data_IF_253438058101
#
_entry.id   IF_253438058101
#
_cell.length_a   1.000
_cell.length_b   1.000
_cell.length_c   1.000
_cell.angle_alpha   90.00
_cell.angle_beta   90.00
_cell.angle_gamma   90.00
#
_symmetry.space_group_name_H-M   'P 1'
#
loop_
_entity.id
_entity.type
_entity.pdbx_description
1 polymer ?
#
# COMPACT_ATOMS: atom_id res chain seq x y z
N UNK A 1 37.19 -13.83 72.43
CA UNK A 1 37.18 -13.83 71.01
C UNK A 1 36.83 -14.89 70.15
N UNK A 2 35.73 -14.50 69.02
CA UNK A 2 35.15 -15.93 68.08
C UNK A 2 33.66 -15.87 67.82
N UNK A 3 32.73 -14.83 67.46
CA UNK A 3 31.66 -15.36 66.64
C UNK A 3 31.46 -15.45 65.41
N UNK A 4 31.08 -16.94 65.54
CA UNK A 4 30.95 -17.22 64.00
C UNK A 4 29.62 -16.56 63.09
N UNK A 5 30.07 -15.67 62.41
CA UNK A 5 28.62 -15.56 61.50
C UNK A 5 28.31 -15.97 60.64
N UNK A 6 26.63 -16.70 60.30
CA UNK A 6 26.64 -17.59 59.50
C UNK A 6 25.98 -16.73 58.31
N UNK A 7 26.34 -16.91 57.16
CA UNK A 7 26.08 -15.73 56.17
C UNK A 7 25.02 -17.05 55.10
N UNK A 8 23.37 -16.39 55.06
CA UNK A 8 22.74 -16.85 54.17
C UNK A 8 22.43 -15.92 52.93
N UNK A 9 23.13 -16.68 51.88
CA UNK A 9 22.76 -15.84 50.65
C UNK A 9 21.15 -16.25 50.18
N UNK A 10 20.55 -15.00 50.14
CA UNK A 10 19.02 -15.40 49.44
C UNK A 10 19.37 -15.19 47.89
N UNK A 11 19.22 -15.98 46.95
CA UNK A 11 19.23 -16.02 45.57
C UNK A 11 17.67 -15.59 45.24
N UNK A 12 17.57 -14.45 45.28
CA UNK A 12 16.21 -13.76 44.32
C UNK A 12 16.49 -13.66 42.81
N UNK A 13 15.91 -14.76 42.12
CA UNK A 13 16.07 -14.73 40.79
C UNK A 13 14.52 -13.98 41.07
N UNK A 14 14.54 -12.77 39.99
CA UNK A 14 13.90 -11.70 39.46
C UNK A 14 13.43 -12.42 37.95
N UNK A 15 12.62 -13.19 37.61
CA UNK A 15 12.34 -13.69 36.30
C UNK A 15 11.10 -12.09 35.32
N UNK A 16 11.97 -11.42 34.86
CA UNK A 16 11.52 -10.32 33.93
C UNK A 16 10.82 -11.13 32.89
N UNK A 17 9.83 -11.37 32.73
CA UNK A 17 8.98 -11.75 31.50
C UNK A 17 8.93 -10.52 30.77
N UNK A 18 9.63 -10.11 29.82
CA UNK A 18 10.24 -9.24 28.55
C UNK A 18 8.59 -9.57 27.61
N UNK A 19 7.48 -8.98 28.02
CA UNK A 19 6.15 -9.00 27.25
C UNK A 19 7.01 -8.83 25.91
N UNK A 20 7.01 -9.68 25.25
CA UNK A 20 7.62 -9.93 23.40
C UNK A 20 6.04 -8.74 22.84
N UNK A 21 6.14 -8.11 22.35
CA UNK A 21 5.13 -7.24 21.77
C UNK A 21 4.88 -8.02 20.91
N UNK A 22 4.18 -8.73 20.53
CA UNK A 22 3.40 -9.06 19.19
C UNK A 22 3.00 -7.97 17.82
N UNK A 23 4.01 -7.32 17.60
CA UNK A 23 4.09 -6.52 16.46
C UNK A 23 2.93 -7.25 15.17
N UNK A 24 1.26 -7.31 15.48
CA UNK A 24 0.16 -7.48 14.73
C UNK A 24 -0.12 -6.15 14.03
N UNK A 25 0.02 -6.43 12.91
CA UNK A 25 0.03 -5.11 12.05
C UNK A 25 -1.65 -4.64 12.11
N UNK A 26 -2.27 -3.16 12.77
CA UNK A 26 -2.86 -2.70 12.48
C UNK A 26 -3.55 -2.71 11.41
N UNK A 27 -4.82 -2.79 11.52
CA UNK A 27 -5.47 -3.13 9.84
C UNK A 27 -6.52 -1.89 9.88
N UNK A 28 -6.04 -0.85 9.40
CA UNK A 28 -6.89 0.43 9.19
C UNK A 28 -8.15 0.15 8.42
N UNK A 29 -8.93 0.34 8.98
CA UNK A 29 -10.18 0.55 8.63
C UNK A 29 -10.56 2.27 7.47
N UNK A 30 -11.26 2.26 6.61
CA UNK A 30 -11.63 3.53 5.81
C UNK A 30 -12.79 3.34 5.67
N UNK A 31 -13.60 4.54 5.90
CA UNK A 31 -15.37 4.58 5.68
C UNK A 31 -14.84 4.92 3.93
N UNK A 32 -15.17 4.87 2.90
CA UNK A 32 -15.54 5.20 1.47
C UNK A 32 -16.36 6.14 1.49
N UNK A 33 -16.22 7.31 1.22
CA UNK A 33 -17.45 8.50 0.76
C UNK A 33 -17.81 8.10 -0.72
N UNK A 34 -18.58 8.07 -0.90
CA UNK A 34 -19.90 8.44 -1.87
C UNK A 34 -20.32 9.78 -2.47
N UNK A 35 -19.66 9.95 -3.84
CA UNK A 35 -19.35 11.17 -4.45
C UNK A 35 -20.64 11.63 -5.49
N UNK A 36 -20.91 12.82 -5.72
CA UNK A 36 -21.69 13.30 -6.40
C UNK A 36 -21.12 13.53 -7.85
N UNK A 37 -20.19 14.24 -7.61
CA UNK A 37 -19.50 14.94 -8.98
C UNK A 37 -18.16 13.59 -8.86
N UNK A 38 -17.64 13.04 -10.25
CA UNK A 38 -17.32 11.86 -10.84
C UNK A 38 -15.58 12.98 -10.98
N UNK A 39 -14.61 12.33 -10.52
CA UNK A 39 -13.26 13.04 -11.51
C UNK A 39 -13.20 12.56 -12.65
N UNK A 40 -12.61 13.70 -13.36
CA UNK A 40 -11.93 13.37 -14.88
C UNK A 40 -11.06 12.50 -15.07
N UNK A 41 -10.90 10.76 -15.04
CA UNK A 41 -9.21 10.38 -15.43
C UNK A 41 -8.66 10.93 -16.37
N UNK A 42 -7.70 11.57 -16.08
CA UNK A 42 -6.78 12.17 -16.44
C UNK A 42 -5.18 12.03 -15.48
N UNK A 43 -4.83 11.66 -14.68
CA UNK A 43 -4.15 11.10 -13.35
C UNK A 43 -3.66 12.39 -12.73
N UNK A 44 -4.47 13.61 -12.53
CA UNK A 44 -4.56 14.71 -11.77
C UNK A 44 -5.30 14.97 -10.85
N UNK A 45 -4.87 14.53 -9.71
CA UNK A 45 -5.81 14.87 -7.98
C UNK A 45 -6.30 16.25 -8.09
N UNK A 46 -6.59 16.91 -9.11
CA UNK A 46 -7.33 18.08 -8.65
C UNK A 46 -8.93 18.43 -8.89
N UNK A 47 -9.41 17.25 -9.24
CA UNK A 47 -11.05 17.23 -8.84
C UNK A 47 -11.67 17.62 -7.68
N UNK A 48 -12.57 18.25 -7.36
CA UNK A 48 -13.30 18.42 -5.81
C UNK A 48 -13.07 17.34 -5.01
N UNK A 49 -13.69 15.87 -5.81
CA UNK A 49 -14.28 14.73 -4.89
C UNK A 49 -12.82 14.26 -4.37
N UNK A 50 -11.93 14.72 -4.53
CA UNK A 50 -10.42 14.04 -3.89
C UNK A 50 -10.14 14.68 -2.52
N UNK A 51 -10.51 16.01 -2.55
CA UNK A 51 -10.85 16.30 -1.68
C UNK A 51 -11.48 15.94 -0.39
N UNK A 52 -13.05 15.40 -0.41
CA UNK A 52 -13.44 14.60 0.20
C UNK A 52 -13.58 13.04 0.16
N UNK A 53 -12.38 12.42 -0.43
CA UNK A 53 -12.15 11.02 -0.51
C UNK A 53 -11.98 10.57 1.17
N UNK A 54 -11.83 9.27 1.37
CA UNK A 54 -10.76 9.11 2.31
C UNK A 54 -9.25 8.58 1.83
N UNK A 55 -8.54 8.82 3.09
CA UNK A 55 -7.45 9.38 2.66
C UNK A 55 -6.38 7.92 3.37
N UNK A 56 -5.61 6.95 2.70
CA UNK A 56 -4.71 6.49 3.02
C UNK A 56 -3.51 7.11 3.02
N UNK A 57 -2.72 7.12 4.41
CA UNK A 57 -1.21 7.51 4.26
C UNK A 57 -0.44 6.72 5.59
N UNK A 58 0.42 7.24 5.63
CA UNK A 58 1.90 6.48 6.85
C UNK A 58 1.96 4.85 6.31
N UNK A 59 1.86 4.73 4.94
CA UNK A 59 2.74 3.41 4.22
C UNK A 59 3.75 2.96 5.34
N UNK A 60 4.22 1.74 5.20
CA UNK A 60 4.99 1.04 6.15
C UNK A 60 5.68 0.20 5.09
N UNK A 61 7.03 -0.13 4.90
CA UNK A 61 7.99 -0.12 4.35
C UNK A 61 7.88 -1.80 4.29
N UNK A 62 8.37 -2.53 3.12
CA UNK A 62 8.41 -4.23 3.16
C UNK A 62 9.85 -4.28 3.46
N UNK A 63 11.06 -3.60 2.47
CA UNK A 63 12.60 -3.38 2.21
C UNK A 63 12.56 -1.79 1.97
N UNK A 64 13.87 -1.88 2.34
CA UNK A 64 15.11 -2.50 2.89
C UNK A 64 14.68 -2.79 4.48
N UNK A 65 14.02 -1.48 4.99
CA UNK A 65 13.59 -1.76 6.84
C UNK A 65 12.57 -2.43 6.98
N UNK A 66 11.89 -3.71 7.15
CA UNK A 66 10.62 -4.39 7.20
C UNK A 66 9.47 -3.58 8.56
N UNK A 67 8.59 -3.00 8.18
CA UNK A 67 7.84 -2.07 9.36
C UNK A 67 8.19 -0.61 9.71
N UNK A 68 9.33 -0.38 9.13
CA UNK A 68 9.22 1.37 9.17
C UNK A 68 8.79 1.76 8.40
N UNK A 69 8.70 3.48 8.38
CA UNK A 69 7.98 4.48 8.18
C UNK A 69 8.21 4.29 6.55
N UNK A 70 7.28 4.48 5.15
CA UNK A 70 7.86 4.60 3.91
C UNK A 70 8.78 5.99 3.54
N UNK A 71 10.01 5.78 3.25
CA UNK A 71 11.07 6.73 3.12
C UNK A 71 10.57 7.85 1.64
N UNK A 72 9.96 6.87 0.62
CA UNK A 72 9.34 7.61 -0.32
C UNK A 72 7.74 7.73 0.25
N UNK A 73 7.00 9.31 0.51
CA UNK A 73 5.55 9.46 0.97
C UNK A 73 4.85 8.76 -0.28
N UNK A 74 3.81 8.21 0.24
CA UNK A 74 2.37 7.75 -1.02
C UNK A 74 0.96 8.32 -0.06
N UNK A 75 -0.05 9.26 -0.90
CA UNK A 75 -1.31 8.80 -0.49
C UNK A 75 -1.71 8.36 -1.21
N UNK A 76 -2.98 7.14 -0.43
CA UNK A 76 -4.15 6.77 -1.73
C UNK A 76 -5.45 7.33 -1.06
N UNK A 77 -6.06 8.17 -2.17
CA UNK A 77 -7.37 8.66 -2.11
C UNK A 77 -7.98 7.62 -2.47
N UNK A 78 -9.58 7.86 -2.14
CA UNK A 78 -10.44 6.29 -2.45
C UNK A 78 -11.79 7.12 -2.04
N UNK A 79 -12.39 6.70 -2.96
CA UNK A 79 -13.63 7.21 -2.85
C UNK A 79 -14.86 6.26 -3.95
N UNK A 80 -16.17 6.31 -4.15
CA UNK A 80 -17.29 5.85 -5.37
C UNK A 80 -18.13 6.37 -5.72
N UNK A 81 -18.88 6.24 -6.52
CA UNK A 81 -20.22 5.73 -6.68
C UNK A 81 -20.88 4.62 -6.52
N UNK A 82 -22.36 5.08 -7.29
CA UNK A 82 -22.98 3.24 -7.36
C UNK A 82 -22.55 2.10 -8.05
N UNK A 83 -21.67 2.76 -8.87
CA UNK A 83 -20.99 2.06 -10.14
C UNK A 83 -19.53 1.49 -10.00
N UNK A 84 -18.62 2.71 -9.90
CA UNK A 84 -17.22 2.76 -9.72
C UNK A 84 -16.74 3.32 -8.24
N UNK A 85 -15.31 2.16 -8.36
CA UNK A 85 -14.61 2.55 -7.22
C UNK A 85 -13.65 3.53 -8.06
N UNK A 86 -13.30 5.09 -7.29
CA UNK A 86 -12.05 5.60 -7.76
C UNK A 86 -10.87 5.53 -6.72
N UNK A 87 -9.89 5.58 -7.15
CA UNK A 87 -8.59 5.30 -6.95
C UNK A 87 -7.32 6.56 -6.91
N UNK A 88 -7.50 7.18 -6.53
CA UNK A 88 -6.39 8.64 -6.79
C UNK A 88 -4.74 7.83 -6.10
N UNK A 89 -3.69 8.18 -6.48
CA UNK A 89 -2.52 7.87 -6.02
C UNK A 89 -1.44 8.96 -6.03
N UNK A 90 -1.13 9.67 -4.74
CA UNK A 90 0.03 10.57 -5.09
C UNK A 90 1.35 9.42 -4.75
N UNK A 91 2.16 9.68 -5.72
CA UNK A 91 3.61 9.19 -5.54
C UNK A 91 4.84 10.37 -5.18
N UNK A 92 4.47 10.49 -4.11
CA UNK A 92 6.03 11.50 -3.84
C UNK A 92 7.63 11.04 -4.28
N UNK A 93 8.65 11.52 -4.94
CA UNK A 93 9.94 11.36 -4.81
C UNK A 93 10.50 12.03 -4.54
N UNK A 94 11.37 11.71 -3.67
CA UNK A 94 13.02 12.58 -3.24
C UNK A 94 13.83 12.79 -4.45
N UNK A 95 13.58 12.68 -5.82
CA UNK A 95 14.24 12.27 -6.78
C UNK A 95 13.41 11.95 -7.89
N UNK A 96 12.56 12.94 -8.22
CA UNK A 96 11.43 12.81 -9.61
C UNK A 96 12.21 12.70 -11.25
N UNK A 97 13.27 13.37 -11.35
CA UNK A 97 14.15 13.07 -12.53
C UNK A 97 14.60 11.75 -12.69
N UNK A 98 14.56 10.59 -11.59
CA UNK A 98 14.83 9.31 -11.23
C UNK A 98 13.95 8.40 -11.31
N UNK A 99 12.81 8.86 -11.70
CA UNK A 99 11.48 8.65 -11.63
C UNK A 99 11.37 6.95 -12.94
N UNK A 100 11.62 6.13 -13.30
CA UNK A 100 11.72 4.90 -13.69
C UNK A 100 10.68 4.19 -14.48
N UNK A 101 9.96 4.86 -15.74
CA UNK A 101 8.93 4.28 -16.62
C UNK A 101 9.34 3.91 -17.53
N UNK A 102 10.01 2.91 -18.00
CA UNK A 102 10.03 2.20 -19.38
C UNK A 102 8.95 1.89 -20.34
N UNK A 103 8.17 1.01 -18.94
CA UNK A 103 7.17 -0.10 -19.42
C UNK A 103 5.84 1.09 -19.88
N UNK A 104 5.40 0.37 -21.40
CA UNK A 104 4.17 1.13 -21.90
C UNK A 104 3.29 0.04 -22.24
N UNK A 105 3.89 -1.11 -22.17
CA UNK A 105 2.99 -2.43 -22.52
C UNK A 105 2.13 -3.10 -21.81
N UNK A 106 0.68 -2.85 -22.22
CA UNK A 106 -0.46 -3.78 -21.07
C UNK A 106 -0.13 -4.95 -20.36
N UNK A 107 0.11 -5.26 -19.32
CA UNK A 107 0.57 -6.29 -18.90
C UNK A 107 2.23 -7.14 -18.75
N UNK A 108 2.89 -6.18 -19.47
CA UNK A 108 4.75 -6.33 -19.35
C UNK A 108 5.08 -6.39 -17.82
N UNK A 109 5.97 -7.11 -17.41
CA UNK A 109 6.38 -6.74 -16.43
C UNK A 109 7.38 -5.57 -15.98
N UNK A 110 7.06 -4.81 -15.19
CA UNK A 110 7.39 -3.68 -15.25
C UNK A 110 8.82 -3.67 -13.44
N UNK A 111 9.57 -4.68 -14.08
CA UNK A 111 10.88 -5.49 -13.20
C UNK A 111 11.66 -4.01 -13.23
N UNK A 112 12.43 -2.82 -12.57
CA UNK A 112 13.03 -1.98 -12.48
C UNK A 112 12.02 -0.89 -12.81
N UNK A 113 10.91 -0.54 -13.04
CA UNK A 113 10.10 0.30 -13.54
C UNK A 113 9.87 0.94 -12.01
N UNK A 114 9.44 2.45 -11.02
CA UNK A 114 8.58 2.53 -10.49
C UNK A 114 7.15 2.36 -10.51
N UNK A 115 6.35 1.60 -9.49
CA UNK A 115 4.65 1.27 -10.36
C UNK A 115 3.72 1.32 -8.85
N UNK A 116 2.69 1.16 -8.94
CA UNK A 116 1.69 1.14 -7.96
C UNK A 116 0.57 0.40 -7.91
N UNK A 117 0.40 -0.53 -7.16
CA UNK A 117 -0.49 -1.58 -7.52
C UNK A 117 -1.47 -1.38 -6.03
N UNK A 118 -2.42 -1.69 -6.22
CA UNK A 118 -3.64 -2.36 -5.62
C UNK A 118 -4.31 -3.75 -5.41
N UNK A 119 -4.61 -4.43 -4.28
CA UNK A 119 -5.10 -6.09 -4.09
C UNK A 119 -6.40 -5.29 -3.37
N UNK A 120 -7.39 -6.40 -4.28
CA UNK A 120 -8.83 -5.98 -3.76
C UNK A 120 -9.44 -7.61 -3.46
N UNK A 121 -9.99 -7.22 -2.68
CA UNK A 121 -10.81 -8.79 -2.11
C UNK A 121 -12.07 -8.29 -1.69
N UNK A 122 -13.44 -8.37 -2.62
CA UNK A 122 -14.44 -7.48 -2.32
C UNK A 122 -15.49 -8.86 -1.42
N UNK A 123 -15.00 -9.53 -1.64
CA UNK A 123 -15.82 -10.95 -1.13
C UNK A 123 -15.61 -11.11 0.64
N UNK A 124 -14.18 -10.76 0.88
CA UNK A 124 -14.09 -10.66 2.36
C UNK A 124 -12.78 -12.33 2.51
N UNK A 125 -12.86 -13.21 1.46
CA UNK A 125 -12.70 -14.41 1.75
C UNK A 125 -10.91 -15.11 1.73
N UNK A 126 -10.35 -14.02 2.05
CA UNK A 126 -8.73 -13.74 2.05
C UNK A 126 -7.96 -14.50 1.32
N UNK A 127 -8.31 -15.33 0.14
CA UNK A 127 -7.74 -16.31 -0.32
C UNK A 127 -8.25 -16.09 -2.35
N UNK A 128 -8.72 -14.88 -2.59
CA UNK A 128 -9.41 -14.51 -4.21
C UNK A 128 -9.37 -13.28 -4.13
N UNK A 129 -8.95 -12.71 -5.29
CA UNK A 129 -9.08 -10.79 -5.41
C UNK A 129 -8.68 -10.83 -6.57
N UNK A 130 -8.49 -9.43 -7.23
CA UNK A 130 -8.20 -8.40 -7.78
C UNK A 130 -6.94 -8.13 -7.48
N UNK A 131 -5.74 -7.95 -8.78
CA UNK A 131 -4.99 -7.12 -8.72
C UNK A 131 -4.77 -5.77 -10.16
N UNK A 132 -4.80 -5.16 -9.94
CA UNK A 132 -4.78 -3.44 -10.27
C UNK A 132 -3.41 -3.17 -10.29
N UNK A 133 -2.20 -2.57 -11.34
CA UNK A 133 -1.33 -1.73 -11.12
C UNK A 133 -1.25 -1.06 -12.09
N UNK A 134 -0.43 0.04 -12.32
CA UNK A 134 -0.24 1.24 -12.91
C UNK A 134 1.30 1.51 -12.83
N UNK A 135 1.99 2.21 -13.75
CA UNK A 135 3.04 2.78 -13.75
C UNK A 135 3.19 4.54 -13.76
N UNK A 136 4.23 5.48 -13.52
CA UNK A 136 4.10 6.63 -13.94
C UNK A 136 3.55 6.97 -15.62
N UNK A 137 3.95 6.19 -16.67
CA UNK A 137 3.23 6.16 -17.94
C UNK A 137 1.75 6.04 -17.97
N UNK A 138 1.02 5.31 -16.70
CA UNK A 138 -0.15 4.99 -17.35
C UNK A 138 -0.23 3.39 -17.97
N UNK A 139 0.79 2.71 -18.05
CA UNK A 139 1.09 1.24 -18.27
C UNK A 139 -0.10 0.46 -17.32
N UNK A 140 -1.32 -0.42 -18.18
CA UNK A 140 -1.87 -0.99 -17.26
C UNK A 140 -1.58 -2.21 -17.21
N UNK A 141 -1.94 -3.00 -16.15
CA UNK A 141 -1.99 -4.69 -15.83
C UNK A 141 -2.78 -5.01 -14.92
N UNK A 142 -3.64 -6.24 -14.78
CA UNK A 142 -4.43 -6.88 -14.11
C UNK A 142 -4.25 -8.37 -14.21
N UNK A 143 -4.70 -9.06 -12.98
CA UNK A 143 -5.10 -10.26 -12.31
C UNK A 143 -5.97 -10.99 -11.65
N UNK A 144 -6.52 -12.07 -11.99
CA UNK A 144 -7.17 -12.94 -11.11
C UNK A 144 -6.24 -13.38 -9.74
N UNK A 145 -6.46 -12.71 -8.30
CA UNK A 145 -4.96 -13.59 -7.35
C UNK A 145 -6.16 -14.96 -7.10
N UNK A 146 -5.50 -16.24 -7.20
CA UNK A 146 -6.39 -17.46 -6.95
C UNK A 146 -6.26 -18.26 -5.47
N UNK A 147 -6.72 -18.94 -5.40
CA UNK A 147 -7.27 -19.26 -3.85
C UNK A 147 -6.09 -20.35 -3.24
N UNK A 148 -5.27 -21.23 -4.81
CA UNK A 148 -4.09 -21.99 -4.55
C UNK A 148 -2.74 -21.12 -4.01
N UNK A 149 -2.64 -19.37 -4.10
CA UNK A 149 -1.85 -18.93 -3.26
C UNK A 149 -0.44 -19.70 -4.93
N UNK A 150 -1.16 -19.54 -6.26
CA UNK A 150 0.49 -19.52 -7.00
C UNK A 150 0.18 -18.20 -7.97
N UNK A 151 0.73 -18.55 -9.09
CA UNK A 151 0.93 -16.87 -9.88
C UNK A 151 -0.36 -16.20 -10.55
N UNK A 152 -0.38 -15.78 -10.13
CA UNK A 152 -1.83 -14.59 -10.67
C UNK A 152 -2.25 -14.77 -11.99
N UNK A 153 -3.15 -15.09 -12.18
CA UNK A 153 -3.59 -14.96 -13.83
C UNK A 153 -3.76 -14.12 -14.51
N UNK A 154 -2.80 -13.63 -14.89
CA UNK A 154 -2.25 -12.38 -15.86
C UNK A 154 -3.11 -12.89 -16.97
N UNK A 155 -3.68 -13.31 -17.49
CA UNK A 155 -4.73 -13.93 -18.55
C UNK A 155 -6.32 -13.00 -18.69
N UNK A 156 -6.41 -13.22 -17.30
CA UNK A 156 -7.90 -12.40 -17.28
C UNK A 156 -7.81 -10.95 -17.26
N UNK A 157 -8.66 -10.50 -18.37
CA UNK A 157 -8.35 -9.03 -18.80
C UNK A 157 -10.07 -8.43 -18.37
N UNK A 158 -9.52 -7.05 -17.92
CA UNK A 158 -11.47 -6.72 -17.33
C UNK A 158 -11.55 -5.06 -17.62
N UNK A 159 -12.78 -4.09 -17.44
CA UNK A 159 -12.66 -2.94 -17.75
C UNK A 159 -12.80 -2.07 -16.87
N UNK A 160 -11.72 -1.26 -16.41
CA UNK A 160 -11.12 -0.42 -16.29
C UNK A 160 -10.13 0.45 -16.78
N UNK A 161 -10.03 1.91 -16.48
CA UNK A 161 -9.54 3.09 -17.08
C UNK A 161 -8.21 3.52 -15.57
N UNK A 162 -7.25 3.72 -16.20
CA UNK A 162 -6.18 4.40 -15.61
C UNK A 162 -5.67 5.56 -16.82
N UNK A 163 -5.36 6.69 -15.65
CA UNK A 163 -3.70 7.88 -16.39
C UNK A 163 -3.08 8.23 -15.33
N UNK A 164 -1.90 8.81 -15.99
CA UNK A 164 -0.98 9.14 -14.79
C UNK A 164 -0.01 10.24 -15.38
N UNK A 165 -0.58 11.13 -14.11
CA UNK A 165 0.48 12.18 -14.12
C UNK A 165 1.86 12.56 -13.50
N UNK A 166 3.28 13.14 -14.34
CA UNK A 166 4.45 13.31 -13.52
C UNK A 166 4.24 14.71 -13.37
N UNK A 167 5.19 14.94 -12.13
CA UNK A 167 5.40 16.87 -11.68
C UNK A 167 6.64 16.81 -10.40
N UNK A 168 7.00 17.59 -10.35
CA UNK A 168 8.36 18.03 -9.60
C UNK A 168 8.07 17.48 -8.54
N UNK A 169 6.81 16.82 -7.76
CA UNK A 169 6.92 16.46 -6.39
C UNK A 169 6.98 14.97 -7.22
N UNK A 170 6.90 13.84 -7.90
CA UNK A 170 7.06 12.69 -8.26
C UNK A 170 5.87 12.22 -9.34
N UNK A 171 4.75 11.43 -9.38
CA UNK A 171 3.65 11.30 -10.06
C UNK A 171 2.77 11.10 -9.38
N UNK A 172 1.63 11.13 -9.73
CA UNK A 172 -0.18 11.01 -10.05
C UNK A 172 -0.35 9.87 -10.74
N UNK A 173 -1.46 9.00 -10.39
CA UNK A 173 -2.72 8.06 -11.03
C UNK A 173 -4.02 8.20 -10.67
N UNK A 174 -4.98 7.71 -11.64
CA UNK A 174 -6.46 7.79 -10.99
C UNK A 174 -7.17 6.65 -11.59
#
# INVERSE_FOLDING_TARGET
MNEVLLKFYFCSAVLAVSATALFGQEVKLLTIPKIKKVPQIDGKLDDDCWLEAALAKDFRQRRPEEGALATEKTEVRICRNEKVLYIGVRCFDSQPDKIRAGVMQRDAPVKGDDYFFVLLDPFQRSREGYYFRTNPNGAKGEALINSDMRRPNMDWDTIWEVRSHRDELGWTAE
#
